data_IF_991665679761
#
_entry.id   IF_991665679761
#
_cell.length_a   1.000
_cell.length_b   1.000
_cell.length_c   1.000
_cell.angle_alpha   90.00
_cell.angle_beta   90.00
_cell.angle_gamma   90.00
#
_symmetry.space_group_name_H-M   'P 1'
#
loop_
_entity.id
_entity.type
_entity.pdbx_description
1 polymer ?
#
# COMPACT_ATOMS: atom_id res chain seq x y z
N UNK A 1 23.10 -8.56 -1.16
CA UNK A 1 22.40 -7.24 -1.85
C UNK A 1 21.57 -6.87 -0.70
N UNK A 2 21.20 -5.65 -0.66
CA UNK A 2 20.34 -5.66 0.32
C UNK A 2 18.83 -4.84 -0.54
N UNK A 3 17.94 -6.13 -0.98
CA UNK A 3 16.61 -5.88 -1.42
C UNK A 3 16.07 -4.27 -1.95
N UNK A 4 15.89 -3.66 -3.10
CA UNK A 4 14.92 -2.87 -2.96
C UNK A 4 13.80 -2.85 -2.13
N UNK A 5 13.39 -2.02 -1.56
CA UNK A 5 12.57 -2.01 -0.37
C UNK A 5 10.81 -1.34 -1.03
N UNK A 6 10.16 -2.38 -1.38
CA UNK A 6 9.08 -1.38 -1.88
C UNK A 6 8.27 0.08 -0.43
N UNK A 7 8.20 0.83 -0.94
CA UNK A 7 7.53 2.30 0.21
C UNK A 7 6.03 2.32 0.33
N UNK A 8 5.33 1.97 -0.96
CA UNK A 8 4.21 1.33 -1.42
C UNK A 8 3.91 0.22 -1.89
N UNK A 9 3.13 -0.59 -1.02
CA UNK A 9 2.57 -1.79 -1.30
C UNK A 9 0.84 -0.98 -1.68
N UNK A 10 0.37 -1.25 -2.97
CA UNK A 10 -0.48 -0.75 -3.23
C UNK A 10 -1.89 -1.94 -3.43
N UNK A 11 -2.28 -1.83 -2.09
CA UNK A 11 -3.59 -3.04 -2.04
C UNK A 11 -4.78 -1.76 -2.16
N UNK A 12 -5.33 -2.31 -3.31
CA UNK A 12 -6.44 -1.46 -3.79
C UNK A 12 -7.80 -1.89 -2.98
N UNK A 13 -8.44 -0.82 -2.47
CA UNK A 13 -9.99 -1.12 -1.81
C UNK A 13 -10.83 -0.56 -2.21
N UNK A 14 -11.86 -1.48 -2.08
CA UNK A 14 -13.57 -0.89 -3.12
C UNK A 14 -14.25 -1.22 -2.09
N UNK A 15 -15.41 -0.48 -2.43
CA UNK A 15 -16.93 -0.54 -1.73
C UNK A 15 -17.47 -1.90 -2.46
N UNK A 16 -18.78 -1.86 -1.60
CA UNK A 16 -19.61 -2.84 -2.26
C UNK A 16 -20.33 -2.68 -3.74
N UNK A 17 -20.11 -1.66 -3.94
CA UNK A 17 -20.69 -1.38 -5.24
C UNK A 17 -19.66 -1.29 -6.46
N UNK A 18 -18.49 -1.89 -6.02
CA UNK A 18 -17.15 -2.13 -7.15
C UNK A 18 -16.74 -0.92 -7.47
N UNK A 19 -16.47 0.44 -6.64
CA UNK A 19 -16.12 1.75 -7.12
C UNK A 19 -14.63 1.42 -6.05
N UNK A 20 -13.43 2.39 -6.87
CA UNK A 20 -12.46 2.10 -5.84
C UNK A 20 -12.41 3.42 -4.64
N UNK A 21 -12.32 2.94 -3.73
CA UNK A 21 -12.10 4.24 -2.72
C UNK A 21 -10.81 4.86 -2.08
N UNK A 22 -9.81 3.49 -2.32
CA UNK A 22 -8.34 4.23 -2.28
C UNK A 22 -7.50 2.85 -1.96
N UNK A 23 -6.15 3.27 -2.00
CA UNK A 23 -4.92 2.26 -1.97
C UNK A 23 -4.79 2.00 -0.22
N UNK A 24 -4.19 1.37 -0.40
CA UNK A 24 -3.60 1.09 0.78
C UNK A 24 -2.41 -0.18 1.43
N UNK A 25 -1.53 0.32 2.82
CA UNK A 25 -0.75 -0.93 3.03
C UNK A 25 -1.36 -2.40 3.21
N UNK A 26 -0.45 -3.30 2.58
CA UNK A 26 -0.59 -4.81 3.20
C UNK A 26 -0.97 -4.67 4.61
N UNK A 27 -0.83 -3.78 5.59
CA UNK A 27 -0.77 -4.33 6.65
C UNK A 27 -1.89 -3.87 7.12
N UNK A 28 -3.08 -2.93 6.41
CA UNK A 28 -4.33 -2.26 6.33
C UNK A 28 -5.14 -3.46 5.76
N UNK A 29 -5.32 -3.75 4.72
CA UNK A 29 -5.56 -4.91 3.84
C UNK A 29 -5.67 -5.95 4.87
N UNK A 30 -4.40 -7.07 5.14
CA UNK A 30 -4.56 -8.08 6.03
C UNK A 30 -5.42 -7.52 7.50
N UNK A 31 -5.76 -6.88 8.34
CA UNK A 31 -6.40 -6.00 9.25
C UNK A 31 -7.91 -6.22 8.66
N UNK A 32 -8.16 -5.95 7.67
CA UNK A 32 -9.95 -5.74 7.30
C UNK A 32 -10.35 -7.15 6.78
N UNK A 33 -9.18 -7.97 5.81
CA UNK A 33 -9.80 -9.45 5.57
C UNK A 33 -9.77 -10.26 6.55
N UNK A 34 -8.32 -10.55 7.32
CA UNK A 34 -8.00 -11.63 8.07
C UNK A 34 -8.32 -10.97 9.36
N UNK A 35 -8.28 -9.99 9.86
CA UNK A 35 -8.07 -10.25 10.92
C UNK A 35 -9.86 -9.51 11.94
N UNK A 36 -10.04 -9.12 10.57
CA UNK A 36 -11.34 -8.29 11.39
C UNK A 36 -12.61 -8.78 10.78
N UNK A 37 -11.98 -9.53 9.63
CA UNK A 37 -13.65 -10.41 8.51
C UNK A 37 -14.62 -8.88 7.76
N UNK A 38 -13.82 -8.15 7.88
CA UNK A 38 -14.65 -6.95 7.15
C UNK A 38 -14.90 -6.98 6.16
N UNK A 39 -13.80 -7.45 5.08
CA UNK A 39 -13.26 -7.38 3.58
C UNK A 39 -13.15 -8.55 3.35
N UNK A 40 -13.61 -8.84 1.73
CA UNK A 40 -13.17 -9.59 1.27
C UNK A 40 -12.38 -9.88 -0.24
N UNK A 41 -11.31 -10.82 0.03
CA UNK A 41 -10.13 -10.84 -1.31
C UNK A 41 -10.87 -10.43 -2.32
N UNK A 42 -10.28 -10.00 -3.81
CA UNK A 42 -10.46 -10.24 -4.73
C UNK A 42 -9.66 -10.72 -5.55
N UNK A 43 -10.01 -11.15 -6.77
CA UNK A 43 -8.73 -11.40 -8.17
C UNK A 43 -8.99 -10.37 -9.22
N UNK A 44 -8.62 -10.43 -10.42
CA UNK A 44 -8.52 -9.41 -11.38
C UNK A 44 -9.58 -9.10 -11.82
N UNK A 45 -10.61 -10.23 -12.05
CA UNK A 45 -11.84 -9.94 -12.73
C UNK A 45 -12.98 -9.56 -11.17
N UNK A 46 -12.42 -9.41 -10.43
CA UNK A 46 -13.76 -8.93 -9.10
C UNK A 46 -14.61 -10.10 -8.68
N UNK A 47 -14.03 -11.49 -8.75
CA UNK A 47 -14.17 -12.27 -8.34
C UNK A 47 -13.99 -12.74 -6.60
N UNK A 48 -14.65 -12.97 -6.08
CA UNK A 48 -14.14 -13.20 -4.38
C UNK A 48 -13.65 -14.77 -4.21
N UNK A 49 -12.63 -14.73 -3.26
CA UNK A 49 -11.79 -15.36 -3.29
C UNK A 49 -11.98 -15.73 -1.79
N UNK A 50 -12.18 -16.80 -1.26
CA UNK A 50 -11.79 -17.49 0.15
C UNK A 50 -10.88 -17.26 0.50
N UNK A 51 -11.09 -17.01 1.82
CA UNK A 51 -9.75 -16.47 2.87
C UNK A 51 -9.08 -17.88 2.91
N UNK A 52 -9.56 -19.33 3.14
CA UNK A 52 -8.85 -20.53 2.90
C UNK A 52 -8.08 -21.38 1.35
N UNK A 53 -8.83 -20.65 0.30
CA UNK A 53 -7.99 -20.03 -0.89
C UNK A 53 -6.62 -19.26 -1.14
N UNK A 54 -6.16 -18.18 -0.05
CA UNK A 54 -5.19 -17.24 -0.09
C UNK A 54 -4.28 -17.89 0.87
N UNK A 55 -2.89 -17.95 0.39
CA UNK A 55 -1.60 -17.95 1.47
C UNK A 55 -0.56 -16.33 1.49
N UNK A 56 -0.53 -16.72 2.68
CA UNK A 56 0.61 -15.46 2.62
C UNK A 56 2.40 -15.84 2.22
N UNK A 57 3.01 -15.40 1.33
CA UNK A 57 3.90 -15.45 0.71
C UNK A 57 5.35 -14.25 1.35
N UNK A 58 6.21 -14.93 2.34
CA UNK A 58 7.48 -13.94 2.78
C UNK A 58 8.40 -13.99 2.18
N UNK A 59 10.06 -14.00 2.33
CA UNK A 59 11.13 -14.67 1.96
C UNK A 59 11.33 -15.90 2.26
N UNK A 60 10.89 -15.95 3.63
CA UNK A 60 11.64 -16.97 4.63
C UNK A 60 10.79 -18.73 4.29
N UNK A 61 9.60 -18.54 3.92
CA UNK A 61 8.84 -19.21 3.26
C UNK A 61 8.26 -19.32 1.96
N UNK A 62 9.01 -18.87 0.76
CA UNK A 62 9.04 -18.52 -0.53
C UNK A 62 9.01 -19.91 -1.35
N UNK A 63 10.46 -20.62 -0.75
CA UNK A 63 10.70 -21.57 -1.50
C UNK A 63 9.61 -22.81 -1.20
N UNK A 64 9.30 -22.60 -0.03
CA UNK A 64 8.64 -24.26 0.40
C UNK A 64 7.31 -23.94 -0.28
N UNK A 65 6.43 -23.17 -0.21
CA UNK A 65 5.39 -22.64 -0.31
C UNK A 65 5.55 -23.18 -1.96
N UNK A 66 6.26 -22.36 -3.11
CA UNK A 66 6.22 -22.63 -4.45
C UNK A 66 6.74 -24.18 -4.34
N UNK A 67 7.19 -24.73 -3.86
CA UNK A 67 7.64 -26.30 -3.74
C UNK A 67 6.34 -27.11 -3.40
N UNK A 68 5.38 -26.93 -2.29
CA UNK A 68 5.07 -27.28 -1.63
C UNK A 68 3.23 -27.21 -2.78
N UNK A 69 3.03 -25.77 -3.25
CA UNK A 69 1.98 -25.64 -4.20
C UNK A 69 1.96 -25.68 -5.34
N UNK A 70 3.26 -25.82 -6.31
CA UNK A 70 4.23 -26.25 -7.45
C UNK A 70 3.76 -24.32 -8.26
N UNK A 71 4.09 -23.68 -7.55
CA UNK A 71 3.96 -21.91 -7.66
C UNK A 71 5.15 -21.61 -8.40
N UNK A 72 5.15 -20.70 -9.85
CA UNK A 72 6.32 -20.45 -10.75
C UNK A 72 6.86 -19.51 -9.85
N UNK A 73 8.55 -19.61 -9.70
CA UNK A 73 9.07 -18.66 -8.78
C UNK A 73 9.13 -17.20 -9.33
N UNK A 74 9.71 -17.46 -11.13
CA UNK A 74 9.45 -16.21 -11.75
C UNK A 74 8.39 -15.10 -11.13
N UNK A 75 6.97 -15.59 -11.39
CA UNK A 75 5.76 -14.94 -10.69
C UNK A 75 6.21 -14.48 -9.19
N UNK A 76 6.91 -14.82 -8.49
CA UNK A 76 7.01 -14.18 -7.16
C UNK A 76 7.75 -13.23 -7.02
N UNK A 77 8.88 -13.71 -7.57
CA UNK A 77 10.60 -12.65 -8.09
C UNK A 77 10.14 -11.66 -8.84
N UNK A 78 9.04 -11.63 -9.43
CA UNK A 78 8.78 -10.10 -10.47
C UNK A 78 8.05 -9.08 -9.13
N UNK A 79 7.37 -9.92 -8.76
CA UNK A 79 6.77 -9.56 -7.16
C UNK A 79 7.13 -9.13 -5.88
N UNK A 80 7.15 -7.90 -5.65
CA UNK A 80 7.84 -7.12 -3.92
C UNK A 80 7.04 -8.61 -2.75
N UNK A 81 7.90 -9.47 -1.99
CA UNK A 81 7.51 -9.88 -1.01
C UNK A 81 7.92 -8.96 0.34
N UNK A 82 6.91 -9.07 1.45
CA UNK A 82 5.45 -9.95 1.27
C UNK A 82 4.31 -9.49 0.23
N UNK A 83 3.71 -10.62 0.44
CA UNK A 83 2.33 -10.98 -0.99
C UNK A 83 1.26 -12.21 -0.20
N UNK A 84 0.36 -11.83 -0.77
CA UNK A 84 -0.96 -12.55 -0.63
C UNK A 84 -1.21 -13.19 -2.11
N UNK A 85 -1.30 -14.54 -1.86
CA UNK A 85 -1.41 -15.36 -3.56
C UNK A 85 -2.47 -16.56 -3.61
N UNK A 86 -2.99 -16.44 -4.09
CA UNK A 86 -4.61 -17.11 -4.74
C UNK A 86 -3.94 -18.36 -5.30
N UNK A 87 -4.57 -19.65 -4.28
CA UNK A 87 -3.91 -20.85 -4.65
C UNK A 87 -4.75 -21.53 -5.72
N UNK A 88 -6.21 -21.46 -6.22
CA UNK A 88 -7.24 -21.54 -7.32
C UNK A 88 -6.88 -21.06 -8.49
N UNK A 89 -6.68 -19.60 -8.33
CA UNK A 89 -6.72 -18.03 -9.40
C UNK A 89 -5.08 -18.71 -10.07
N UNK A 90 -4.14 -19.14 -9.51
CA UNK A 90 -2.65 -19.03 -9.52
C UNK A 90 -2.12 -17.50 -9.75
N UNK A 91 -2.75 -16.46 -8.58
CA UNK A 91 -2.44 -15.18 -9.39
C UNK A 91 -1.99 -14.48 -8.01
N UNK A 92 -1.14 -13.25 -7.69
CA UNK A 92 -0.83 -12.30 -6.59
C UNK A 92 -1.85 -11.73 -6.28
N UNK A 93 -2.54 -11.85 -5.37
CA UNK A 93 -3.60 -10.65 -4.70
C UNK A 93 -3.01 -9.18 -4.43
N UNK A 94 -3.77 -8.46 -5.17
CA UNK A 94 -4.06 -6.87 -4.64
C UNK A 94 -5.08 -6.01 -4.32
N UNK A 95 -6.16 -7.15 -4.76
CA UNK A 95 -7.60 -6.02 -4.12
C UNK A 95 -8.30 -6.82 -3.24
N UNK A 96 -8.79 -5.87 -2.88
CA UNK A 96 -10.16 -6.48 -1.77
C UNK A 96 -11.50 -5.45 -1.59
N UNK A 97 -12.38 -5.86 -1.50
CA UNK A 97 -13.52 -5.24 -1.64
C UNK A 97 -14.34 -5.24 0.17
N UNK A 98 -14.83 -3.99 0.93
CA UNK A 98 -15.24 -4.40 1.91
C UNK A 98 -16.46 -4.64 1.84
N UNK A 99 -17.19 -5.47 3.13
CA UNK A 99 -18.55 -5.86 3.50
C UNK A 99 -19.76 -5.47 4.02
N UNK A 100 -19.18 -4.00 4.25
CA UNK A 100 -20.22 -2.98 4.53
C UNK A 100 -20.15 -1.92 3.41
N UNK A 101 -21.02 -1.03 4.01
CA UNK A 101 -21.23 0.41 2.82
C UNK A 101 -20.61 1.31 3.63
N UNK A 102 -19.24 1.41 3.54
CA UNK A 102 -18.63 2.75 3.97
C UNK A 102 -18.98 3.83 4.20
N UNK A 103 -19.68 4.27 4.97
CA UNK A 103 -20.44 5.55 5.21
C UNK A 103 -19.30 6.60 4.98
N UNK A 104 -18.94 7.36 3.60
CA UNK A 104 -18.51 8.02 3.08
C UNK A 104 -19.15 9.29 3.48
N UNK A 105 -19.41 10.05 4.47
CA UNK A 105 -19.60 11.02 5.16
C UNK A 105 -19.56 12.31 3.99
N UNK A 106 -20.36 12.34 2.79
CA UNK A 106 -20.44 13.27 2.17
C UNK A 106 -21.01 14.31 2.54
N UNK A 107 -20.13 14.90 3.46
CA UNK A 107 -20.76 16.25 3.62
C UNK A 107 -21.36 17.03 2.96
N UNK A 108 -22.31 17.54 2.80
CA UNK A 108 -23.17 18.15 2.01
C UNK A 108 -22.69 19.68 1.68
N UNK A 109 -20.96 20.07 1.97
CA UNK A 109 -20.87 21.23 1.96
C UNK A 109 -20.16 21.39 1.11
N UNK A 110 -19.81 21.99 -0.48
CA UNK A 110 -18.76 22.03 -1.23
C UNK A 110 -18.30 20.91 -2.27
N UNK A 111 -19.11 21.01 -2.88
CA UNK A 111 -18.82 19.50 -4.42
C UNK A 111 -17.55 19.65 -4.93
N UNK A 112 -16.75 20.55 -5.13
CA UNK A 112 -15.50 20.89 -5.72
C UNK A 112 -14.19 20.73 -4.89
N UNK A 113 -14.31 20.71 -3.77
CA UNK A 113 -13.12 20.16 -2.91
C UNK A 113 -12.92 18.75 -2.51
N UNK A 114 -14.49 17.89 -2.33
CA UNK A 114 -14.48 16.90 -2.29
C UNK A 114 -13.90 16.10 -3.28
N UNK A 115 -14.20 16.58 -4.50
CA UNK A 115 -13.64 15.60 -5.98
C UNK A 115 -12.68 15.47 -6.09
N UNK A 116 -11.87 16.41 -5.01
CA UNK A 116 -9.72 16.55 -5.13
C UNK A 116 -9.66 15.56 -4.25
N UNK A 117 -10.07 15.43 -3.56
CA UNK A 117 -9.32 14.61 -2.08
C UNK A 117 -9.81 13.22 -2.28
N UNK A 118 -11.04 12.48 -3.13
CA UNK A 118 -11.31 11.61 -3.59
C UNK A 118 -10.44 11.15 -5.05
N UNK A 119 -10.23 11.78 -5.66
CA UNK A 119 -8.50 11.93 -6.79
C UNK A 119 -7.35 11.58 -6.04
N UNK A 120 -7.49 12.19 -4.87
CA UNK A 120 -6.03 12.31 -4.65
C UNK A 120 -5.71 10.83 -3.74
N UNK A 121 -6.63 10.67 -2.99
CA UNK A 121 -6.68 8.83 -2.34
C UNK A 121 -7.05 7.98 -3.31
N UNK A 122 -7.19 7.93 -4.51
CA UNK A 122 -7.51 7.23 -5.25
C UNK A 122 -5.88 6.70 -6.80
N UNK A 123 -4.99 7.84 -6.57
CA UNK A 123 -3.80 7.64 -7.10
C UNK A 123 -3.02 6.15 -6.35
N UNK A 124 -2.93 5.71 -7.86
CA UNK A 124 -1.50 4.92 -7.54
C UNK A 124 -0.25 5.46 -7.21
N UNK A 125 0.17 5.10 -6.24
CA UNK A 125 1.87 5.92 -5.86
C UNK A 125 2.79 4.87 -6.69
N UNK A 126 3.84 5.80 -6.97
CA UNK A 126 4.99 4.74 -7.55
C UNK A 126 6.23 4.74 -6.61
N UNK A 127 7.41 4.16 -6.78
CA UNK A 127 8.25 3.43 -6.18
C UNK A 127 9.63 4.04 -6.76
N UNK A 128 8.85 5.16 -6.81
CA UNK A 128 10.64 6.09 -7.73
C UNK A 128 10.69 7.42 -6.59
N UNK A 129 12.12 7.84 -6.54
CA UNK A 129 12.82 8.92 -6.31
C UNK A 129 11.87 10.01 -6.65
N UNK A 130 11.48 10.44 -5.85
CA UNK A 130 10.75 12.08 -6.00
C UNK A 130 11.77 13.50 -6.59
N UNK A 131 12.97 12.90 -5.72
CA UNK A 131 13.87 14.20 -6.73
C UNK A 131 14.45 13.55 -7.77
N UNK A 132 14.85 12.62 -8.10
CA UNK A 132 15.66 12.13 -8.89
C UNK A 132 15.12 10.72 -10.12
N UNK A 133 13.97 10.17 -9.60
CA UNK A 133 13.39 9.35 -10.25
C UNK A 133 14.08 8.13 -10.53
N UNK A 134 15.21 7.67 -9.71
CA UNK A 134 15.60 5.74 -9.37
C UNK A 134 14.98 5.37 -8.56
N UNK A 135 14.89 4.14 -8.68
CA UNK A 135 14.38 3.22 -8.32
C UNK A 135 14.55 2.37 -7.04
N UNK A 136 15.90 2.79 -6.96
CA UNK A 136 16.80 1.75 -5.69
C UNK A 136 17.04 3.02 -4.42
N UNK A 137 17.51 1.96 -3.98
CA UNK A 137 17.67 2.62 -2.46
C UNK A 137 16.58 3.20 -1.97
N UNK A 138 15.30 3.25 -2.13
CA UNK A 138 14.08 3.80 -1.70
C UNK A 138 14.08 4.25 -0.33
N UNK A 139 14.07 4.86 0.61
CA UNK A 139 13.46 5.42 2.06
C UNK A 139 12.38 5.77 2.07
N UNK A 140 11.72 6.08 3.38
CA UNK A 140 10.45 6.71 3.33
C UNK A 140 10.62 7.86 4.16
N UNK A 141 10.57 9.30 3.58
CA UNK A 141 10.61 10.38 3.71
C UNK A 141 9.04 11.06 4.40
N UNK A 142 8.84 10.60 5.50
CA UNK A 142 7.66 11.85 5.92
C UNK A 142 7.70 13.47 5.15
N UNK A 143 6.42 13.44 4.81
CA UNK A 143 5.97 15.47 4.13
C UNK A 143 6.63 16.07 5.61
N UNK A 144 5.97 15.95 6.65
CA UNK A 144 6.05 16.70 7.72
C UNK A 144 7.02 15.92 8.96
N UNK A 145 8.20 16.23 8.99
CA UNK A 145 9.28 15.85 9.95
C UNK A 145 8.20 15.08 11.62
N UNK A 146 8.65 13.70 11.57
CA UNK A 146 8.01 13.21 12.92
C UNK A 146 8.02 14.45 14.37
N UNK A 147 9.32 15.48 14.41
CA UNK A 147 8.88 16.65 15.75
C UNK A 147 7.96 16.98 15.32
N UNK A 148 7.66 17.62 14.25
CA UNK A 148 6.49 17.96 14.07
C UNK A 148 5.02 17.36 13.89
N UNK A 149 4.71 16.26 14.10
CA UNK A 149 3.82 15.70 13.80
C UNK A 149 3.57 15.30 15.13
N UNK A 150 4.14 15.50 16.19
CA UNK A 150 3.81 15.09 17.70
C UNK A 150 2.72 16.34 18.11
N UNK A 151 2.75 17.62 17.81
CA UNK A 151 2.36 18.89 17.54
C UNK A 151 1.07 18.53 16.82
N UNK A 152 0.78 18.34 15.89
CA UNK A 152 -0.53 18.39 15.05
C UNK A 152 -1.90 17.62 15.54
N UNK A 153 -2.70 17.88 15.23
CA UNK A 153 -3.87 17.04 15.55
C UNK A 153 -4.34 15.69 14.93
N UNK A 154 -5.27 14.88 15.50
CA UNK A 154 -4.89 13.94 15.33
C UNK A 154 -5.56 13.61 13.64
N UNK A 155 -6.44 14.11 13.18
CA UNK A 155 -6.55 14.32 11.64
C UNK A 155 -5.28 14.70 10.71
N UNK A 156 -4.33 15.10 11.03
CA UNK A 156 -3.30 15.43 10.44
C UNK A 156 -1.86 14.17 10.68
N UNK A 157 -2.19 13.51 11.48
CA UNK A 157 -1.42 12.13 12.02
C UNK A 157 -1.60 10.79 11.59
N UNK A 158 -2.42 11.06 10.46
CA UNK A 158 -2.50 9.94 9.95
C UNK A 158 -1.37 9.06 9.19
N UNK A 159 -1.27 7.99 8.76
CA UNK A 159 -0.27 7.26 8.45
C UNK A 159 -0.55 6.73 7.28
N UNK A 160 -0.92 7.76 6.49
CA UNK A 160 -1.66 7.47 5.31
C UNK A 160 -0.52 7.41 4.02
N UNK A 161 -0.80 6.99 2.85
CA UNK A 161 0.77 6.51 2.05
C UNK A 161 1.02 8.27 1.42
N UNK A 162 -0.14 8.89 1.43
CA UNK A 162 0.15 10.24 1.11
C UNK A 162 1.59 11.19 1.70
N UNK A 163 0.90 11.35 3.12
CA UNK A 163 1.88 11.61 3.67
C UNK A 163 3.66 10.94 4.26
N UNK A 164 4.07 10.24 3.08
CA UNK A 164 5.32 9.80 2.57
C UNK A 164 6.01 9.61 1.50
N UNK A 165 7.12 10.40 0.85
CA UNK A 165 7.40 10.46 -0.11
C UNK A 165 8.22 9.29 -0.12
N UNK A 166 8.89 8.53 -1.30
CA UNK A 166 9.70 8.11 -1.96
C UNK A 166 10.83 8.64 -1.71
N UNK A 167 12.10 8.44 -1.50
CA UNK A 167 13.42 9.11 -1.58
C UNK A 167 14.50 8.17 -1.64
N UNK A 168 15.72 8.55 -2.38
CA UNK A 168 16.81 8.00 -2.44
C UNK A 168 17.47 8.43 -0.87
N UNK A 169 18.56 7.46 -0.83
CA UNK A 169 19.70 7.55 0.16
C UNK A 169 20.33 8.95 0.06
N UNK A 170 20.60 8.89 -1.05
CA UNK A 170 21.93 9.84 -1.37
C UNK A 170 21.24 11.52 -1.12
N UNK A 171 19.49 11.74 -2.02
CA UNK A 171 18.84 12.54 -1.94
C UNK A 171 18.50 12.91 -0.18
N UNK A 172 18.12 11.64 0.44
CA UNK A 172 17.97 11.90 1.44
C UNK A 172 19.03 12.63 2.60
N UNK A 173 20.39 12.33 2.40
CA UNK A 173 21.52 12.91 2.87
C UNK A 173 21.88 14.28 2.57
N UNK A 174 22.06 14.33 0.91
CA UNK A 174 22.05 15.26 0.78
C UNK A 174 21.30 16.81 1.53
N UNK A 175 19.49 16.56 1.49
CA UNK A 175 18.25 17.30 2.39
C UNK A 175 19.03 17.40 3.91
N UNK A 176 19.42 16.20 4.20
CA UNK A 176 19.69 16.33 5.38
C UNK A 176 20.46 17.70 6.12
N UNK A 177 21.95 17.24 5.04
CA UNK A 177 23.27 18.47 5.20
C UNK A 177 22.41 19.77 4.54
N UNK A 178 21.22 19.95 3.80
CA UNK A 178 21.28 21.49 3.86
C UNK A 178 20.33 21.93 4.89
N UNK A 179 19.52 20.86 5.89
CA UNK A 179 18.65 21.37 7.00
C UNK A 179 19.88 21.65 8.00
N UNK A 180 20.39 21.02 7.96
CA UNK A 180 21.86 20.59 9.93
C UNK A 180 22.42 22.57 9.16
N UNK A 181 22.85 23.23 7.87
CA UNK A 181 23.06 24.40 7.70
C UNK A 181 22.41 25.31 8.24
N UNK A 182 21.07 25.62 8.36
CA UNK A 182 19.94 25.93 8.70
C UNK A 182 19.78 26.50 9.94
N UNK A 183 20.69 25.45 11.13
CA UNK A 183 20.63 25.50 12.68
C UNK A 183 21.46 25.95 12.67
#
# INVERSE_FOLDING_TARGET
>A
MKKNRQIYDSYEMYNLSGEQLSFCSQRKARSYVVKKEIATWLDNDFNEIPNEDVIFINEDNMINLANKYHIDLSVLESNSLPLYYSLSKKQVIKKFRLNFKANIQKTKDNNQEKQFDDQYYQQKLENICVCCGTTEYLTRHHVIPYMYRRYLHGKFKDNNHHDVLPMCCKRLLYCYKYYNHLH
#
